data_IF_761323476754
#
_entry.id   IF_761323476754
#
_cell.length_a   1.000
_cell.length_b   1.000
_cell.length_c   1.000
_cell.angle_alpha   90.00
_cell.angle_beta   90.00
_cell.angle_gamma   90.00
#
_symmetry.space_group_name_H-M   'P 1'
#
loop_
_entity.id
_entity.type
_entity.pdbx_description
1 polymer ?
#
# COMPACT_ATOMS: atom_id res chain seq x y z
N UNK A 1 3.63 -13.86 11.99
CA UNK A 1 4.10 -14.44 10.47
C UNK A 1 2.89 -15.37 10.61
N UNK A 2 2.42 -15.85 10.93
CA UNK A 2 1.21 -16.85 10.52
C UNK A 2 -0.43 -16.32 10.41
N UNK A 3 -0.72 -15.34 10.87
CA UNK A 3 -1.96 -14.12 10.27
C UNK A 3 -1.19 -13.80 8.78
N UNK A 4 -0.25 -13.72 8.71
CA UNK A 4 -0.35 -13.68 6.69
C UNK A 4 -0.68 -14.44 6.22
N UNK A 5 -0.70 -15.61 6.66
CA UNK A 5 -1.23 -16.80 5.49
C UNK A 5 -2.72 -17.31 5.84
N UNK A 6 -2.97 -17.14 7.46
CA UNK A 6 -4.31 -17.46 8.07
C UNK A 6 -5.44 -16.38 7.10
N UNK A 7 -4.89 -15.49 6.20
CA UNK A 7 -5.70 -15.32 5.81
C UNK A 7 -6.52 -15.25 4.98
N UNK A 8 -6.20 -16.32 4.26
CA UNK A 8 -6.63 -17.02 3.17
C UNK A 8 -7.68 -18.58 3.40
N UNK A 9 -7.79 -18.83 4.81
CA UNK A 9 -8.52 -19.40 5.59
C UNK A 9 -10.17 -19.02 5.76
N UNK A 10 -10.27 -17.81 5.94
CA UNK A 10 -11.32 -16.87 6.51
C UNK A 10 -12.18 -16.38 5.39
N UNK A 11 -13.40 -16.56 5.18
CA UNK A 11 -13.68 -15.97 4.19
C UNK A 11 -13.85 -14.47 4.19
N UNK A 12 -14.32 -13.52 5.53
CA UNK A 12 -14.17 -12.56 5.70
C UNK A 12 -13.15 -11.84 5.15
N UNK A 13 -11.79 -12.46 5.15
CA UNK A 13 -11.08 -12.19 4.93
C UNK A 13 -10.15 -12.10 3.30
N UNK A 14 -10.69 -13.23 2.82
CA UNK A 14 -10.83 -13.27 1.59
C UNK A 14 -11.59 -12.23 0.40
N UNK A 15 -12.58 -11.59 1.13
CA UNK A 15 -13.13 -10.50 0.61
C UNK A 15 -12.63 -9.39 0.81
N UNK A 16 -11.83 -9.50 1.74
CA UNK A 16 -11.01 -7.83 2.04
C UNK A 16 -10.41 -7.65 1.33
N UNK A 17 -9.30 -8.63 0.47
CA UNK A 17 -8.24 -9.43 -0.10
C UNK A 17 -8.59 -8.47 -1.26
N UNK A 18 -10.10 -9.12 -1.80
CA UNK A 18 -10.80 -8.82 -3.10
C UNK A 18 -10.99 -7.37 -3.49
N UNK A 19 -11.84 -6.87 -2.07
CA UNK A 19 -12.19 -5.30 -2.28
C UNK A 19 -10.72 -4.62 -2.32
N UNK A 20 -9.82 -4.70 -1.33
CA UNK A 20 -8.24 -3.63 -1.67
C UNK A 20 -7.86 -4.13 -2.52
N UNK A 21 -7.51 -5.54 -3.45
CA UNK A 21 -7.41 -5.27 -5.02
C UNK A 21 -8.31 -4.34 -5.99
N UNK A 22 -9.46 -4.77 -5.74
CA UNK A 22 -10.45 -4.00 -6.59
C UNK A 22 -9.98 -2.44 -6.66
N UNK A 23 -10.40 -1.78 -5.39
CA UNK A 23 -10.59 -0.56 -5.29
C UNK A 23 -8.66 -0.25 -5.84
N UNK A 24 -7.42 -0.74 -5.22
CA UNK A 24 -6.35 -0.37 -5.08
C UNK A 24 -6.22 -0.16 -6.28
N UNK A 25 -6.34 -1.35 -7.97
CA UNK A 25 -6.61 -1.46 -8.74
C UNK A 25 -6.90 -0.37 -9.71
N UNK A 26 -8.91 -0.23 -9.11
CA UNK A 26 -9.30 0.28 -10.29
C UNK A 26 -8.76 2.18 -9.75
N UNK A 27 -8.25 2.25 -8.58
CA UNK A 27 -7.69 3.80 -8.15
C UNK A 27 -6.48 4.16 -9.24
N UNK A 28 -5.52 2.83 -9.20
CA UNK A 28 -4.18 3.16 -9.32
C UNK A 28 -4.14 2.92 -11.22
N UNK A 29 -5.57 1.96 -12.14
CA UNK A 29 -5.38 2.24 -13.90
C UNK A 29 -5.52 3.49 -14.11
N UNK A 30 -6.70 4.64 -13.94
CA UNK A 30 -6.53 5.68 -14.42
C UNK A 30 -5.39 6.54 -14.84
N UNK A 31 -3.79 6.27 -13.93
CA UNK A 31 -2.95 6.83 -13.80
C UNK A 31 -1.95 6.18 -14.66
N UNK A 32 -1.99 5.26 -14.89
CA UNK A 32 -1.64 4.36 -15.93
C UNK A 32 -0.71 5.21 -17.09
N UNK A 33 -1.39 6.07 -17.67
CA UNK A 33 -1.27 6.87 -18.72
C UNK A 33 -0.01 7.92 -18.46
N UNK A 34 -0.24 8.33 -16.85
CA UNK A 34 0.73 9.56 -16.86
C UNK A 34 2.11 8.83 -16.42
N UNK A 35 3.51 8.46 -16.95
CA UNK A 35 3.85 7.69 -16.22
C UNK A 35 5.54 8.65 -16.02
N UNK A 36 6.02 8.78 -14.98
CA UNK A 36 7.06 9.56 -15.09
C UNK A 36 8.27 8.65 -15.15
N UNK A 37 8.38 7.62 -15.07
CA UNK A 37 9.68 6.78 -15.96
C UNK A 37 8.89 5.99 -16.76
N UNK A 38 8.74 5.73 -18.56
CA UNK A 38 8.18 4.97 -18.91
C UNK A 38 8.10 3.69 -18.80
N UNK A 39 7.29 2.65 -18.72
CA UNK A 39 7.23 1.52 -18.37
C UNK A 39 7.53 1.04 -16.84
N UNK A 40 7.53 2.16 -16.17
CA UNK A 40 8.52 1.25 -14.53
C UNK A 40 7.52 1.78 -13.65
N UNK A 41 7.43 3.56 -13.89
CA UNK A 41 6.33 3.86 -12.60
C UNK A 41 5.70 5.18 -13.04
N UNK A 42 4.25 5.32 -12.45
CA UNK A 42 3.28 6.08 -12.79
C UNK A 42 3.25 7.64 -11.84
N UNK A 43 2.39 8.18 -12.09
CA UNK A 43 2.12 8.88 -10.60
C UNK A 43 1.39 8.10 -10.29
N UNK A 44 0.88 8.05 -8.36
CA UNK A 44 0.33 7.63 -7.88
C UNK A 44 -0.23 7.75 -6.33
N UNK A 45 -1.56 8.18 -6.77
CA UNK A 45 -2.47 8.94 -6.09
C UNK A 45 -3.19 7.73 -5.50
N UNK A 46 -3.17 6.66 -6.08
CA UNK A 46 -3.70 5.28 -5.29
C UNK A 46 -2.66 4.74 -4.52
N UNK A 47 -1.54 5.59 -3.89
CA UNK A 47 -0.47 5.04 -3.02
C UNK A 47 -1.06 5.15 -1.45
N UNK A 48 -2.20 6.00 -1.74
CA UNK A 48 -2.81 5.75 -0.43
C UNK A 48 -3.46 4.82 0.37
N UNK A 49 -3.71 3.98 -0.54
CA UNK A 49 -4.69 2.89 -0.47
C UNK A 49 -4.10 1.67 0.04
N UNK A 50 -2.99 1.49 -0.29
CA UNK A 50 -2.19 0.50 0.73
C UNK A 50 -1.90 1.19 1.81
N UNK A 51 -1.79 1.71 2.30
CA UNK A 51 -1.48 2.51 3.65
C UNK A 51 -2.88 2.36 4.26
N UNK A 52 -3.05 2.85 3.76
CA UNK A 52 -4.41 3.26 4.47
C UNK A 52 -5.43 1.81 4.81
N UNK A 53 -5.87 1.24 3.58
CA UNK A 53 -6.04 -0.56 4.05
C UNK A 53 -5.44 -1.30 4.70
N UNK A 54 -4.02 -1.15 4.81
CA UNK A 54 -3.05 -1.72 5.43
C UNK A 54 -3.16 -1.70 7.01
N UNK A 55 -3.36 -0.29 7.11
CA UNK A 55 -4.06 0.23 9.01
C UNK A 55 -5.55 -0.90 9.24
N UNK A 56 -6.28 -0.53 7.97
CA UNK A 56 -7.76 -0.35 8.62
C UNK A 56 -7.93 -2.21 8.39
N UNK A 57 -7.35 -3.17 7.48
CA UNK A 57 -7.61 -4.64 7.26
C UNK A 57 -6.61 -5.66 7.30
N UNK A 58 -5.11 -4.84 7.72
CA UNK A 58 -4.23 -5.87 8.14
C UNK A 58 -3.48 -6.62 7.22
N UNK A 59 -3.30 -7.87 7.40
CA UNK A 59 -2.41 -8.78 6.25
C UNK A 59 -3.73 -9.16 5.27
N UNK A 60 -4.32 -8.91 5.31
CA UNK A 60 -5.64 -9.32 3.97
C UNK A 60 -5.39 -7.96 2.73
N UNK A 61 -5.34 -6.75 3.52
CA UNK A 61 -5.10 -5.72 2.55
C UNK A 61 -3.54 -5.66 2.13
N UNK A 62 -2.52 -6.17 2.92
CA UNK A 62 -1.16 -6.55 2.00
C UNK A 62 -0.98 -7.36 0.76
N UNK A 63 -2.35 -8.55 0.93
CA UNK A 63 -2.13 -9.60 0.00
C UNK A 63 -3.33 -8.65 -1.04
N UNK A 64 -3.98 -7.74 -0.38
CA UNK A 64 -5.07 -6.67 -1.69
C UNK A 64 -4.38 -5.97 -2.63
N UNK A 65 -3.44 -4.95 -1.90
CA UNK A 65 -2.34 -4.34 -2.49
C UNK A 65 -1.40 -4.81 -3.47
N UNK A 66 -0.87 -6.02 -3.41
CA UNK A 66 0.41 -6.56 -4.26
C UNK A 66 -0.90 -7.37 -5.21
N UNK A 67 -1.45 -8.08 -5.11
CA UNK A 67 -2.51 -8.26 -6.20
C UNK A 67 -3.42 -7.18 -6.96
N UNK A 68 -3.46 -6.12 -6.31
CA UNK A 68 -4.20 -5.03 -7.18
C UNK A 68 -3.37 -4.49 -7.78
N UNK A 69 -1.95 -3.79 -7.33
CA UNK A 69 -0.81 -3.64 -8.39
C UNK A 69 -0.75 -4.17 -9.47
N UNK A 70 -0.59 -5.88 -9.35
CA UNK A 70 -0.73 -6.26 -10.27
C UNK A 70 -1.43 -6.34 -11.72
N UNK A 71 -2.63 -6.49 -11.15
CA UNK A 71 -3.92 -6.23 -12.08
C UNK A 71 -3.70 -4.87 -12.46
N UNK A 72 -3.53 -3.73 -11.78
CA UNK A 72 -3.34 -2.64 -12.82
C UNK A 72 -2.41 -2.49 -13.86
N UNK A 73 -1.13 -3.35 -13.25
CA UNK A 73 -0.19 -3.26 -14.51
C UNK A 73 -0.12 -4.05 -15.94
N UNK A 74 -1.02 -4.87 -15.42
CA UNK A 74 -1.62 -5.45 -17.02
C UNK A 74 -2.63 -4.42 -18.17
N UNK A 75 -2.65 -2.96 -17.31
CA UNK A 75 -3.17 -2.24 -18.12
C UNK A 75 -1.95 -1.26 -18.50
N UNK A 76 -0.90 -1.74 -18.90
CA UNK A 76 -0.04 -0.88 -19.78
C UNK A 76 1.04 -1.24 -18.74
N UNK A 77 2.14 -1.48 -17.80
CA UNK A 77 3.22 -2.07 -17.57
C UNK A 77 3.51 -3.12 -16.97
N UNK A 78 2.97 -4.12 -17.10
CA UNK A 78 3.51 -5.55 -17.05
C UNK A 78 4.60 -5.64 -17.75
N UNK A 79 5.77 -5.86 -16.79
CA UNK A 79 6.93 -6.51 -16.75
C UNK A 79 7.71 -7.58 -16.09
N UNK A 80 9.01 -8.00 -16.29
CA UNK A 80 9.21 -9.04 -15.39
C UNK A 80 9.56 -8.06 -13.85
N UNK A 81 9.84 -6.84 -13.84
CA UNK A 81 9.72 -5.96 -12.73
C UNK A 81 8.56 -6.23 -11.87
N UNK A 82 7.28 -6.68 -12.48
CA UNK A 82 6.32 -6.85 -11.48
C UNK A 82 5.89 -7.62 -10.65
N UNK A 83 6.91 -8.43 -10.73
CA UNK A 83 6.84 -9.35 -9.87
C UNK A 83 7.15 -8.73 -8.59
N UNK A 84 8.75 -7.72 -8.14
CA UNK A 84 8.77 -6.68 -7.70
C UNK A 84 7.94 -6.07 -6.75
N UNK A 85 7.31 -5.44 -7.72
CA UNK A 85 6.33 -4.20 -7.55
C UNK A 85 5.10 -5.14 -6.70
N UNK A 86 4.67 -6.56 -7.28
CA UNK A 86 3.72 -7.23 -6.44
C UNK A 86 4.44 -7.26 -4.63
N UNK A 87 5.72 -7.86 -4.47
CA UNK A 87 6.42 -8.04 -3.49
C UNK A 87 6.26 -6.96 -2.44
N UNK A 88 6.75 -5.75 -3.43
CA UNK A 88 6.83 -4.16 -2.85
C UNK A 88 5.63 -3.58 -2.26
N UNK A 89 4.79 -3.77 -2.99
CA UNK A 89 3.67 -3.22 -2.51
C UNK A 89 2.55 -3.98 -1.76
N UNK A 90 3.05 -5.73 -1.41
CA UNK A 90 3.01 -5.86 -0.21
C UNK A 90 3.47 -5.93 1.15
N UNK A 91 4.76 -5.37 0.66
CA UNK A 91 5.41 -4.46 1.91
C UNK A 91 4.50 -3.61 2.51
N UNK A 92 4.06 -2.62 1.57
CA UNK A 92 4.00 -1.29 1.79
C UNK A 92 2.93 -1.39 2.58
N UNK A 93 2.08 -1.96 2.17
CA UNK A 93 0.77 -2.25 3.05
C UNK A 93 0.87 -3.30 4.34
N UNK A 94 1.67 -3.97 4.50
CA UNK A 94 2.07 -4.74 5.78
C UNK A 94 2.85 -3.75 6.44
N UNK A 95 3.94 -3.01 6.31
CA UNK A 95 4.61 -2.18 7.04
C UNK A 95 4.04 -1.18 7.84
N UNK A 96 2.87 -0.13 7.17
CA UNK A 96 2.05 0.49 7.70
C UNK A 96 1.14 -0.14 8.39
N UNK A 97 0.64 -1.35 8.77
CA UNK A 97 -0.05 -1.97 9.51
C UNK A 97 0.55 -2.39 10.64
N UNK A 98 2.08 -2.77 10.60
CA UNK A 98 2.66 -3.31 11.56
C UNK A 98 3.23 -1.95 12.53
N UNK A 99 3.54 -0.62 11.96
CA UNK A 99 3.62 0.64 12.41
C UNK A 99 2.55 0.95 13.47
N UNK A 100 1.25 1.02 13.11
CA UNK A 100 -0.04 1.60 12.91
C UNK A 100 0.01 0.79 14.40
N UNK A 101 -0.13 -0.83 14.30
CA UNK A 101 -0.62 -1.78 15.61
C UNK A 101 0.45 -1.76 16.79
N UNK A 102 1.87 -1.03 15.85
CA UNK A 102 2.41 -1.14 17.64
C UNK A 102 2.79 0.40 18.36
N UNK A 103 2.24 1.31 17.81
CA UNK A 103 2.20 2.57 18.14
C UNK A 103 0.76 3.28 18.43
N UNK A 104 -0.08 2.93 17.94
CA UNK A 104 -1.41 3.58 18.49
C UNK A 104 -2.37 2.34 19.20
N UNK A 105 -2.35 2.40 20.31
CA UNK A 105 -3.62 2.00 21.49
C UNK A 105 -4.12 2.73 21.66
N UNK A 106 -5.66 1.82 21.87
CA UNK A 106 -6.93 2.56 22.47
C UNK A 106 -7.58 3.19 21.02
N UNK A 107 -8.28 4.39 21.59
CA UNK A 107 -9.26 4.99 20.15
C UNK A 107 -8.65 5.97 19.21
N UNK A 108 -9.61 5.77 18.35
CA UNK A 108 -8.98 6.52 16.92
C UNK A 108 -9.57 8.15 16.94
N UNK A 109 -8.63 9.06 17.46
CA UNK A 109 -8.96 10.52 17.85
C UNK A 109 -8.50 11.54 16.33
N UNK A 110 -7.72 11.05 15.65
CA UNK A 110 -6.71 11.85 14.51
C UNK A 110 -6.19 12.92 14.82
N UNK A 111 -6.23 13.23 16.60
CA UNK A 111 -5.01 14.12 17.56
C UNK A 111 -3.36 14.06 16.51
N UNK A 112 -2.70 15.16 16.50
CA UNK A 112 -1.79 15.50 16.19
C UNK A 112 -0.63 14.24 16.43
N UNK A 113 -0.33 13.41 17.79
CA UNK A 113 0.26 12.27 17.68
C UNK A 113 -0.06 11.03 16.85
N UNK A 114 -1.40 10.58 16.33
CA UNK A 114 -1.63 9.83 15.47
C UNK A 114 -1.67 9.82 13.83
N UNK A 115 -1.83 11.53 13.54
CA UNK A 115 -1.26 11.98 12.28
C UNK A 115 -0.19 11.79 12.03
N UNK A 116 0.69 12.15 13.63
CA UNK A 116 2.39 12.20 12.78
C UNK A 116 2.56 10.49 13.02
N UNK A 117 1.82 9.95 13.74
CA UNK A 117 2.37 8.34 13.69
C UNK A 117 1.81 8.06 12.03
N UNK A 118 0.80 8.37 11.43
CA UNK A 118 -0.21 8.18 10.36
C UNK A 118 1.05 8.30 8.60
N UNK A 119 1.54 9.27 9.24
CA UNK A 119 3.50 10.04 7.87
C UNK A 119 3.65 9.17 8.06
N UNK A 120 4.44 9.51 9.31
CA UNK A 120 5.51 8.37 9.72
C UNK A 120 5.20 7.01 9.05
N UNK A 121 4.36 5.96 9.19
CA UNK A 121 3.82 4.81 8.77
C UNK A 121 4.09 5.00 6.88
N UNK A 122 3.71 6.17 6.46
CA UNK A 122 3.33 6.59 5.20
C UNK A 122 4.72 6.46 4.69
N UNK A 123 5.68 7.06 5.27
CA UNK A 123 6.56 7.22 4.90
C UNK A 123 7.82 5.96 5.02
N UNK A 124 7.77 5.34 5.96
CA UNK A 124 8.39 4.21 6.62
C UNK A 124 8.02 3.21 5.12
N UNK A 125 6.90 3.11 5.41
CA UNK A 125 5.92 2.10 4.32
C UNK A 125 6.84 2.15 2.71
N UNK A 126 6.47 3.63 2.37
CA UNK A 126 7.01 3.65 0.78
C UNK A 126 8.77 3.23 0.49
N UNK A 127 8.79 3.94 1.76
CA UNK A 127 11.11 3.42 1.62
C UNK A 127 11.45 1.56 1.80
N UNK A 128 10.41 1.05 2.53
CA UNK A 128 10.28 -0.46 2.15
C UNK A 128 10.02 -0.78 0.67
N UNK A 129 8.79 -0.26 0.55
CA UNK A 129 8.45 -0.54 -1.29
C UNK A 129 9.13 0.02 -2.15
N UNK A 130 9.91 1.01 -2.04
CA UNK A 130 10.35 1.21 -2.76
C UNK A 130 11.90 1.22 -3.18
N UNK A 131 12.76 0.71 -2.06
CA UNK A 131 13.73 -0.18 -2.12
C UNK A 131 13.83 -1.99 -2.46
N UNK A 132 12.24 -2.52 -2.02
CA UNK A 132 12.04 -3.39 -2.59
C UNK A 132 12.36 -3.56 -4.65
N UNK A 133 11.36 -3.03 -4.64
CA UNK A 133 11.00 -2.03 -6.27
C UNK A 133 12.61 -2.26 -7.25
N UNK A 134 13.25 -0.81 -6.38
CA UNK A 134 14.42 -0.51 -7.06
C UNK A 134 15.43 -1.54 -7.22
N UNK A 135 15.77 -2.74 -6.17
CA UNK A 135 16.48 -3.43 -6.00
C UNK A 135 16.13 -4.52 -7.32
N UNK A 136 14.69 -4.66 -7.25
CA UNK A 136 14.44 -5.53 -8.25
C UNK A 136 14.28 -5.45 -9.82
N UNK A 137 14.38 -3.81 -9.92
CA UNK A 137 14.03 -2.98 -11.34
C UNK A 137 16.01 -3.10 -11.79
N UNK A 138 17.01 -2.49 -10.97
CA UNK A 138 18.61 -2.76 -11.29
C UNK A 138 18.92 -4.21 -10.92
N UNK A 139 18.64 -5.09 -10.64
CA UNK A 139 18.89 -6.47 -10.82
C UNK A 139 18.18 -7.12 -12.29
N UNK A 140 17.43 -6.62 -13.00
CA UNK A 140 16.82 -6.66 -14.32
C UNK A 140 17.50 -5.76 -15.25
N UNK A 141 18.86 -4.94 -14.81
CA UNK A 141 18.70 -4.23 -15.53
C UNK A 141 18.08 -3.29 -16.55
N UNK A 142 17.61 -2.83 -16.08
CA UNK A 142 15.89 -2.09 -17.08
C UNK A 142 15.68 -0.49 -16.15
N UNK A 143 17.18 -0.49 -15.15
CA UNK A 143 16.71 1.38 -14.64
C UNK A 143 18.09 1.33 -13.57
N UNK A 144 18.77 2.90 -13.21
CA UNK A 144 19.41 2.67 -12.16
C UNK A 144 18.77 2.84 -10.27
N UNK A 145 18.84 1.63 -9.87
CA UNK A 145 19.04 2.03 -8.39
C UNK A 145 18.30 3.42 -7.80
N UNK A 146 19.47 4.21 -8.01
CA UNK A 146 18.65 5.85 -7.61
C UNK A 146 17.75 6.53 -8.27
N UNK A 147 17.60 6.14 -9.13
CA UNK A 147 16.42 7.22 -9.77
C UNK A 147 15.01 6.26 -9.67
N UNK A 148 14.83 4.71 -9.85
CA UNK A 148 13.94 4.42 -9.51
C UNK A 148 13.69 4.72 -8.32
N UNK A 149 14.30 4.45 -7.28
CA UNK A 149 14.65 4.57 -6.03
C UNK A 149 13.86 5.79 -5.20
N UNK A 150 14.53 6.77 -5.76
CA UNK A 150 13.52 7.98 -5.21
C UNK A 150 12.08 8.59 -5.87
N UNK A 151 12.09 8.10 -7.60
CA UNK A 151 11.19 8.42 -7.81
C UNK A 151 9.92 7.90 -6.95
N UNK A 152 10.31 6.51 -7.15
CA UNK A 152 8.95 5.39 -6.34
C UNK A 152 8.51 5.92 -4.87
N UNK A 153 9.97 6.37 -4.05
CA UNK A 153 9.66 6.73 -2.89
C UNK A 153 9.15 7.81 -2.44
N UNK A 154 9.74 8.93 -3.02
CA UNK A 154 9.00 10.58 -3.00
C UNK A 154 7.45 10.59 -3.77
N UNK A 155 7.25 9.88 -4.56
CA UNK A 155 5.66 9.90 -5.25
C UNK A 155 4.79 8.87 -3.99
N UNK A 156 5.36 7.85 -3.72
CA UNK A 156 4.45 7.14 -2.51
C UNK A 156 4.70 8.17 -1.22
N UNK A 157 5.16 8.46 -0.94
CA UNK A 157 5.22 9.12 0.53
C UNK A 157 4.75 10.59 0.39
N UNK A 158 4.87 11.27 -0.44
CA UNK A 158 3.84 12.63 -0.40
C UNK A 158 2.06 12.33 -0.82
N UNK A 159 2.14 10.79 -1.81
CA UNK A 159 0.72 10.71 -1.73
C UNK A 159 0.02 10.01 -1.05
N UNK A 160 1.03 9.22 -0.15
CA UNK A 160 0.28 7.87 1.34
C UNK A 160 0.26 9.21 2.10
N UNK A 161 0.85 10.23 2.48
CA UNK A 161 0.87 10.88 3.38
C UNK A 161 -0.46 11.88 3.41
N UNK A 162 -0.15 12.64 2.12
CA UNK A 162 -1.43 14.11 1.83
C UNK A 162 -2.53 13.28 2.20
N UNK A 163 -2.61 12.99 1.03
CA UNK A 163 -4.64 11.79 0.47
C UNK A 163 -4.91 10.88 1.47
N UNK A 164 -3.63 9.99 1.92
CA UNK A 164 -4.02 9.13 2.83
C UNK A 164 -4.51 9.44 4.20
N UNK A 165 -3.98 10.74 4.91
CA UNK A 165 -4.63 11.61 6.32
C UNK A 165 -5.84 11.96 6.05
N UNK A 166 -6.03 12.44 5.01
CA UNK A 166 -7.58 12.71 5.05
C UNK A 166 -8.48 12.03 4.52
N UNK A 167 -7.82 10.97 4.03
CA UNK A 167 -9.15 9.71 3.46
C UNK A 167 -8.86 8.80 5.08
N UNK A 168 -7.93 8.79 6.05
CA UNK A 168 -8.14 8.25 7.10
C UNK A 168 -8.86 9.57 8.14
N UNK A 169 -8.96 10.37 8.33
CA UNK A 169 -10.07 10.66 9.07
C UNK A 169 -11.34 10.82 8.67
N UNK A 170 -11.77 10.48 6.93
CA UNK A 170 -13.20 10.88 6.79
C UNK A 170 -13.52 9.23 6.68
N UNK A 171 -13.02 8.35 6.64
CA UNK A 171 -13.27 6.47 6.14
C UNK A 171 -13.27 6.00 7.76
N UNK A 172 -12.33 6.10 8.72
CA UNK A 172 -12.07 5.12 9.58
C UNK A 172 -13.21 4.84 10.38
N UNK A 173 -13.79 5.76 10.99
CA UNK A 173 -14.98 5.81 11.95
C UNK A 173 -16.34 5.64 11.46
N UNK A 174 -15.84 5.57 9.94
CA UNK A 174 -17.13 4.60 8.76
C UNK A 174 -16.82 3.54 8.91
N UNK A 175 -15.73 3.12 8.77
CA UNK A 175 -15.56 1.15 8.20
C UNK A 175 -15.58 0.44 9.86
N UNK A 176 -14.68 1.37 10.90
CA UNK A 176 -15.22 1.02 12.32
C UNK A 176 -16.78 0.44 12.39
N UNK A 177 -17.47 1.03 12.52
CA UNK A 177 -19.13 0.99 12.79
C UNK A 177 -19.26 -0.45 11.75
N UNK A 178 -18.76 -0.91 10.50
CA UNK A 178 -18.75 -1.95 9.96
C UNK A 178 -18.42 -3.22 10.78
N UNK A 179 -17.44 -3.00 11.46
CA UNK A 179 -16.68 -3.81 12.41
C UNK A 179 -15.32 -4.37 11.86
N UNK A 180 -14.92 -4.02 10.46
CA UNK A 180 -14.38 -4.62 9.48
C UNK A 180 -13.20 -4.05 10.01
N UNK A 181 -12.60 -3.04 10.53
CA UNK A 181 -10.90 -2.90 11.25
C UNK A 181 -10.59 -4.62 11.73
N UNK A 182 -9.32 -4.62 11.34
CA UNK A 182 -8.62 -5.69 11.52
C UNK A 182 -8.08 -5.85 13.40
N UNK A 183 -8.77 -6.91 14.07
CA UNK A 183 -8.00 -6.49 15.51
C UNK A 183 -6.66 -7.56 15.74
N UNK A 184 -6.20 -8.42 14.68
CA UNK A 184 -5.06 -9.19 15.44
C UNK A 184 -5.92 -10.89 16.42
N UNK A 185 -6.25 -11.47 15.71
CA UNK A 185 -6.22 -12.87 16.37
C UNK A 185 -5.34 -13.63 16.58
#
# INVERSE_FOLDING_TARGET
MKDVFTVWSKTRQIVLISITAAIYAGTLIPFKPIQIIPGLTELRPASAIPVLFGIMFGPAAAWGSAIGNLIADFFGMLSPASAFGFIGNFLFSYTAYLIWKTFVKGEFTMGLKQVAIYVFASVVSSFVCALTVACGVELLSLAPFKIIFLVIFINNSVMSSVIGTILMALLYKRIEKTGLIYKGE
#
